data_IF_606343273917
#
_entry.id   IF_606343273917
#
_cell.length_a   1.000
_cell.length_b   1.000
_cell.length_c   1.000
_cell.angle_alpha   90.00
_cell.angle_beta   90.00
_cell.angle_gamma   90.00
#
_symmetry.space_group_name_H-M   'P 1'
#
loop_
_entity.id
_entity.type
_entity.pdbx_description
1 polymer ?
#
# COMPACT_ATOMS: atom_id res chain seq x y z
N UNK A 1 11.96 30.69 -12.22
CA UNK A 1 11.07 29.41 -13.05
C UNK A 1 9.88 30.17 -13.66
N UNK A 2 9.28 30.04 -14.24
CA UNK A 2 7.57 30.69 -14.69
C UNK A 2 6.88 30.26 -13.63
N UNK A 3 6.27 30.59 -12.75
CA UNK A 3 5.08 30.59 -12.49
C UNK A 3 4.45 29.18 -13.12
N UNK A 4 3.79 28.00 -12.53
CA UNK A 4 2.60 27.30 -13.04
C UNK A 4 1.41 28.09 -13.13
N UNK A 5 0.44 28.36 -14.03
CA UNK A 5 -0.90 29.69 -13.71
C UNK A 5 -1.90 28.49 -13.65
N UNK A 6 -1.08 27.09 -14.33
CA UNK A 6 -2.52 26.45 -14.95
C UNK A 6 -2.71 25.87 -13.54
N UNK A 7 -4.06 25.40 -13.32
CA UNK A 7 -4.55 24.10 -12.26
C UNK A 7 -3.77 22.67 -12.00
N UNK A 8 -2.95 22.25 -11.70
CA UNK A 8 -2.58 21.08 -11.77
C UNK A 8 -3.32 19.94 -11.41
N UNK A 9 -4.65 19.27 -12.67
CA UNK A 9 -5.51 18.06 -11.98
C UNK A 9 -4.72 16.97 -12.54
N UNK A 10 -5.39 16.14 -12.11
CA UNK A 10 -5.15 14.47 -12.36
C UNK A 10 -5.88 14.36 -13.48
N UNK A 11 -5.03 13.75 -14.72
CA UNK A 11 -5.59 13.72 -16.54
C UNK A 11 -6.65 12.31 -16.39
N UNK A 12 -5.57 11.47 -15.99
CA UNK A 12 -5.87 10.09 -15.85
C UNK A 12 -6.13 9.67 -14.84
N UNK A 13 -7.29 8.56 -14.85
CA UNK A 13 -8.18 8.34 -12.97
C UNK A 13 -6.86 6.98 -13.21
N UNK A 14 -6.21 6.29 -11.88
CA UNK A 14 -4.98 5.62 -11.67
C UNK A 14 -5.98 4.83 -10.27
N UNK A 15 -5.91 3.51 -10.74
CA UNK A 15 -6.57 2.74 -9.92
C UNK A 15 -5.13 1.06 -10.03
N UNK A 16 -4.15 0.97 -8.85
CA UNK A 16 -3.78 0.07 -9.08
C UNK A 16 -3.45 -0.40 -7.64
N UNK A 17 -3.67 -1.89 -7.69
CA UNK A 17 -3.41 -3.11 -6.36
C UNK A 17 -2.39 -4.01 -6.58
N UNK A 18 -2.54 -4.42 -5.37
CA UNK A 18 -1.24 -5.31 -5.07
C UNK A 18 -2.17 -6.79 -4.09
N UNK A 19 -1.82 -7.75 -3.65
CA UNK A 19 -1.87 -8.73 -3.05
C UNK A 19 -1.01 -8.91 -2.25
N UNK A 20 -0.77 -8.58 -0.38
CA UNK A 20 -0.04 -9.25 0.79
C UNK A 20 -0.38 -10.13 0.91
N UNK A 21 0.76 -10.94 0.71
CA UNK A 21 0.53 -12.46 1.06
C UNK A 21 0.63 -12.59 2.01
N UNK A 22 0.28 -14.14 3.13
CA UNK A 22 0.00 -14.43 3.81
C UNK A 22 1.36 -14.57 4.54
N UNK A 23 2.26 -14.74 4.03
CA UNK A 23 3.80 -15.13 4.88
C UNK A 23 4.34 -13.92 4.91
N UNK A 24 4.01 -12.87 4.54
CA UNK A 24 4.74 -11.79 4.11
C UNK A 24 4.67 -11.04 5.38
N UNK A 25 5.55 -10.27 5.93
CA UNK A 25 6.06 -9.68 7.48
C UNK A 25 7.15 -8.45 6.85
N UNK A 26 6.75 -7.09 7.47
CA UNK A 26 8.14 -6.38 7.75
C UNK A 26 7.50 -5.62 9.36
N UNK A 27 8.66 -5.94 10.20
CA UNK A 27 9.04 -5.53 11.20
C UNK A 27 9.12 -4.22 11.39
N UNK A 28 9.48 -3.71 10.63
CA UNK A 28 10.26 -2.20 10.84
C UNK A 28 8.89 -1.16 10.17
N UNK A 29 8.52 -0.05 10.99
CA UNK A 29 8.31 0.98 10.30
C UNK A 29 8.36 1.74 9.26
N UNK A 30 9.81 1.82 9.29
CA UNK A 30 10.65 2.34 8.08
C UNK A 30 10.79 2.29 7.33
N UNK A 31 10.62 0.52 6.93
CA UNK A 31 10.21 0.04 5.62
C UNK A 31 11.65 -0.14 5.30
N UNK A 32 12.88 -0.40 6.28
CA UNK A 32 13.71 -0.91 5.96
C UNK A 32 14.41 -2.26 6.45
N UNK A 33 14.81 -2.95 5.63
CA UNK A 33 15.27 -4.80 5.83
C UNK A 33 14.61 -5.40 5.63
N UNK A 34 13.36 -5.07 4.92
CA UNK A 34 12.71 -6.18 3.78
C UNK A 34 12.40 -5.77 2.72
N UNK A 35 12.87 -6.81 1.84
CA UNK A 35 13.15 -6.65 0.55
C UNK A 35 11.45 -6.89 -0.20
N UNK A 36 11.65 -5.84 -1.19
CA UNK A 36 10.33 -5.65 -2.40
C UNK A 36 9.60 -6.81 -3.06
N UNK A 37 8.73 -7.54 -2.93
CA UNK A 37 7.99 -8.51 -3.32
C UNK A 37 7.94 -9.67 -2.31
N UNK A 38 8.39 -9.34 -1.08
CA UNK A 38 8.25 -10.40 -0.32
C UNK A 38 8.00 -10.11 0.84
N UNK A 39 8.44 -8.82 1.80
CA UNK A 39 7.42 -8.12 3.10
C UNK A 39 7.27 -6.81 2.30
N UNK A 40 7.16 -6.48 1.24
CA UNK A 40 6.44 -5.02 0.85
C UNK A 40 6.10 -5.29 -0.17
N UNK A 41 5.47 -4.61 -0.92
CA UNK A 41 4.82 -5.10 -2.38
C UNK A 41 4.55 -3.78 -3.03
N UNK A 42 5.13 -3.67 -3.95
CA UNK A 42 4.89 -2.13 -4.97
C UNK A 42 3.32 -2.11 -5.26
N UNK A 43 3.29 -1.01 -4.91
CA UNK A 43 1.28 -0.84 -4.94
C UNK A 43 0.91 0.06 -5.95
N UNK A 44 1.82 1.11 -6.26
CA UNK A 44 1.82 2.28 -7.21
C UNK A 44 2.89 2.47 -7.80
N UNK A 45 2.66 2.71 -8.93
CA UNK A 45 3.89 3.47 -9.43
C UNK A 45 3.61 4.86 -10.25
N UNK A 46 4.44 5.87 -9.72
CA UNK A 46 3.75 7.30 -10.43
C UNK A 46 3.92 7.22 -11.86
N UNK A 47 3.17 8.05 -12.63
CA UNK A 47 3.64 8.72 -14.19
C UNK A 47 5.21 9.42 -14.31
N UNK A 48 5.24 9.57 -15.65
CA UNK A 48 6.01 10.51 -16.35
C UNK A 48 6.49 11.91 -15.70
N UNK A 49 4.85 12.17 -15.78
CA UNK A 49 4.99 13.83 -15.26
C UNK A 49 4.57 13.73 -13.58
N UNK A 50 4.46 12.91 -12.94
CA UNK A 50 3.89 12.61 -11.68
C UNK A 50 2.01 12.30 -11.19
N UNK A 51 1.89 12.00 -10.08
CA UNK A 51 0.69 11.73 -9.78
C UNK A 51 0.26 12.37 -8.59
N UNK A 52 -1.07 12.35 -8.37
CA UNK A 52 -2.00 12.84 -7.31
C UNK A 52 -2.51 10.91 -6.69
N UNK A 53 -2.05 10.95 -5.59
CA UNK A 53 -2.34 9.78 -4.50
C UNK A 53 -3.56 10.33 -3.99
N UNK A 54 -4.91 10.04 -3.95
CA UNK A 54 -5.92 10.19 -3.09
C UNK A 54 -6.03 9.62 -1.90
N UNK A 55 -5.81 7.94 -2.04
CA UNK A 55 -6.12 6.89 -0.57
C UNK A 55 -5.38 5.93 -1.01
N UNK A 56 -5.00 4.86 0.20
CA UNK A 56 -5.36 3.40 -0.18
C UNK A 56 -6.29 2.56 0.61
N UNK A 57 -6.97 1.90 -0.14
CA UNK A 57 -7.75 1.09 0.53
C UNK A 57 -7.10 -0.51 1.14
N UNK A 58 -7.22 -0.77 2.17
CA UNK A 58 -7.40 -2.58 2.60
C UNK A 58 -8.16 -3.10 2.56
N UNK A 59 -8.27 -4.18 1.93
CA UNK A 59 -9.54 -5.28 2.05
C UNK A 59 -8.52 -6.44 2.73
N UNK A 60 -9.52 -7.13 3.44
CA UNK A 60 -8.94 -8.48 4.06
C UNK A 60 -9.13 -9.83 3.23
N UNK A 61 -8.90 -10.51 2.56
CA UNK A 61 -9.20 -11.73 1.76
C UNK A 61 -8.83 -13.19 2.25
N UNK A 62 -9.89 -13.77 2.00
CA UNK A 62 -9.85 -14.86 2.64
C UNK A 62 -10.74 -16.14 1.28
N UNK A 63 -10.26 -17.08 1.35
CA UNK A 63 -10.50 -18.37 0.47
C UNK A 63 -11.43 -19.19 1.74
N UNK A 64 -11.20 -19.24 2.40
CA UNK A 64 -11.82 -20.14 3.58
C UNK A 64 -12.24 -19.48 4.66
N UNK A 65 -13.20 -19.80 5.53
CA UNK A 65 -12.83 -19.07 7.11
C UNK A 65 -12.27 -19.43 8.30
N UNK A 66 -11.46 -18.16 8.48
CA UNK A 66 -10.01 -17.81 8.91
C UNK A 66 -10.39 -16.85 9.63
N UNK A 67 -9.31 -16.74 11.13
CA UNK A 67 -9.33 -15.51 11.80
C UNK A 67 -8.44 -15.06 11.64
N UNK A 68 -8.39 -13.48 11.12
CA UNK A 68 -7.05 -13.18 10.69
C UNK A 68 -6.22 -12.48 11.92
N UNK A 69 -4.60 -12.50 12.09
CA UNK A 69 -3.68 -11.99 12.85
C UNK A 69 -3.45 -10.49 12.80
N UNK A 70 -4.14 -9.97 14.28
CA UNK A 70 -3.97 -8.40 14.44
C UNK A 70 -2.57 -8.05 14.16
N UNK A 71 -2.28 -7.00 13.17
CA UNK A 71 -1.21 -6.20 12.54
C UNK A 71 -1.63 -4.89 12.02
N UNK A 72 -0.28 -4.33 11.91
CA UNK A 72 -0.25 -2.95 11.51
C UNK A 72 -0.11 -2.51 9.70
N UNK A 73 -0.84 -2.34 8.98
CA UNK A 73 -1.07 -1.97 7.69
C UNK A 73 -0.42 -0.51 7.38
N UNK A 74 1.04 -0.51 6.63
CA UNK A 74 1.60 0.31 6.17
C UNK A 74 1.70 0.74 4.81
N UNK A 75 1.36 2.10 4.54
CA UNK A 75 1.92 3.04 3.33
C UNK A 75 3.22 3.37 3.54
N UNK A 76 4.21 3.20 2.20
CA UNK A 76 5.97 3.99 2.57
C UNK A 76 5.58 4.29 1.14
N UNK A 77 6.30 5.59 1.22
CA UNK A 77 6.94 6.26 -0.51
C UNK A 77 7.92 5.57 -0.73
N UNK A 78 8.65 5.24 -1.64
CA UNK A 78 9.94 4.73 -2.36
C UNK A 78 10.60 5.34 -3.32
N UNK A 79 11.51 5.65 -3.65
CA UNK A 79 12.43 5.93 -4.80
C UNK A 79 12.88 4.86 -5.48
N UNK A 80 12.56 3.44 -4.93
CA UNK A 80 13.14 2.22 -5.69
C UNK A 80 11.92 1.23 -5.30
N UNK A 81 11.78 0.66 -6.40
CA UNK A 81 10.41 -0.58 -7.02
C UNK A 81 11.28 -1.95 -6.40
N UNK A 82 12.46 -2.57 -6.33
CA UNK A 82 13.14 -3.74 -6.38
C UNK A 82 14.34 -3.26 -4.96
N UNK A 83 14.53 -4.66 -4.91
CA UNK A 83 15.61 -5.03 -3.69
C UNK A 83 15.18 -4.79 -2.19
N UNK A 84 16.45 -4.83 -1.68
CA UNK A 84 15.88 -4.19 0.03
C UNK A 84 16.71 -3.13 -0.01
N UNK A 85 15.27 -2.26 0.04
CA UNK A 85 15.56 -0.49 0.37
C UNK A 85 16.95 -0.03 1.52
N UNK A 86 17.42 0.84 1.59
CA UNK A 86 18.24 1.26 2.37
C UNK A 86 17.64 2.64 3.21
N UNK A 87 18.75 3.30 3.93
CA UNK A 87 17.82 4.40 4.23
C UNK A 87 18.11 5.88 3.45
N UNK A 88 16.96 6.51 3.27
CA UNK A 88 16.82 7.40 2.40
C UNK A 88 15.99 6.97 1.22
N UNK A 89 15.53 5.89 0.97
CA UNK A 89 14.92 5.69 -0.19
C UNK A 89 13.83 5.45 0.03
N UNK A 90 13.06 4.67 1.78
CA UNK A 90 11.83 4.94 2.15
C UNK A 90 11.20 5.49 2.97
N UNK A 91 10.51 6.05 3.10
CA UNK A 91 9.81 7.15 4.22
C UNK A 91 8.45 6.50 4.14
N UNK A 92 7.82 6.16 5.46
CA UNK A 92 6.56 6.22 6.19
C UNK A 92 5.31 7.08 5.68
N UNK A 93 4.76 6.86 4.93
CA UNK A 93 3.38 8.08 4.96
C UNK A 93 2.37 8.03 6.16
N UNK A 94 2.01 6.32 6.63
CA UNK A 94 1.30 6.25 7.55
C UNK A 94 1.09 4.80 7.68
N UNK A 95 0.08 4.82 8.54
CA UNK A 95 -0.09 3.00 9.29
C UNK A 95 -1.40 2.74 9.76
N UNK A 96 -2.24 1.62 9.59
CA UNK A 96 -3.48 1.14 10.66
C UNK A 96 -3.17 0.31 11.22
N UNK A 97 -3.37 0.28 12.63
CA UNK A 97 -3.42 -0.88 13.19
C UNK A 97 -4.84 -1.82 13.08
N UNK A 98 -5.27 -2.62 12.92
CA UNK A 98 -5.94 -3.67 12.74
C UNK A 98 -6.25 -4.76 14.00
N UNK A 99 -7.20 -5.41 14.23
CA UNK A 99 -7.23 -6.48 15.33
C UNK A 99 -7.71 -7.78 14.66
N UNK A 100 -7.42 -8.77 15.09
CA UNK A 100 -7.60 -9.94 14.85
C UNK A 100 -9.36 -9.98 14.22
N UNK A 101 -9.21 -10.48 13.01
CA UNK A 101 -10.51 -10.16 12.20
C UNK A 101 -11.65 -11.63 12.01
N UNK A 102 -12.35 -11.97 12.56
CA UNK A 102 -13.21 -12.68 12.20
C UNK A 102 -13.19 -12.94 10.86
N UNK A 103 -13.35 -14.21 10.41
CA UNK A 103 -12.74 -14.49 8.98
C UNK A 103 -13.45 -13.41 7.69
N UNK A 104 -13.13 -12.91 6.92
CA UNK A 104 -13.90 -12.99 5.01
C UNK A 104 -13.79 -14.11 5.01
N UNK A 105 -14.64 -14.18 3.84
CA UNK A 105 -15.12 -15.64 3.35
C UNK A 105 -16.35 -15.14 2.49
N UNK A 106 -16.55 -15.92 1.62
CA UNK A 106 -17.90 -16.16 0.30
C UNK A 106 -18.76 -15.51 0.79
N UNK A 107 -19.40 -15.94 2.31
CA UNK A 107 -20.71 -15.73 2.83
C UNK A 107 -20.30 -14.42 3.95
N UNK A 108 -19.54 -13.64 4.72
CA UNK A 108 -19.33 -12.77 5.24
C UNK A 108 -18.30 -11.49 4.18
N UNK A 109 -18.97 -10.44 4.34
CA UNK A 109 -18.92 -8.92 4.15
C UNK A 109 -17.33 -8.89 4.24
N UNK A 110 -16.63 -8.44 3.70
CA UNK A 110 -14.97 -8.13 3.30
C UNK A 110 -14.66 -6.57 4.48
N UNK A 111 -14.08 -6.74 5.33
CA UNK A 111 -13.53 -5.59 6.40
C UNK A 111 -12.38 -4.86 5.40
N UNK A 112 -12.76 -3.62 4.91
CA UNK A 112 -11.80 -2.47 4.60
C UNK A 112 -11.34 -1.04 5.18
N UNK A 113 -9.97 -0.95 5.15
CA UNK A 113 -9.88 0.27 5.93
C UNK A 113 -8.82 1.08 5.13
N UNK A 114 -8.88 2.54 5.02
CA UNK A 114 -9.06 3.31 4.21
C UNK A 114 -7.86 4.41 4.86
N UNK A 115 -6.71 4.47 4.26
CA UNK A 115 -5.58 5.77 4.71
C UNK A 115 -5.47 6.63 3.79
N UNK A 116 -6.57 7.83 3.76
CA UNK A 116 -6.26 9.11 2.83
C UNK A 116 -4.83 9.57 2.94
N UNK A 117 -4.51 9.76 1.75
CA UNK A 117 -2.97 10.27 1.60
C UNK A 117 -3.01 11.11 0.98
N UNK A 118 -3.80 12.11 -0.33
CA UNK A 118 -4.16 13.35 -0.64
C UNK A 118 -2.71 14.27 -1.04
N UNK A 119 -1.63 13.63 -1.52
CA UNK A 119 -0.53 14.12 -2.18
C UNK A 119 -0.20 13.75 -3.25
N UNK A 120 0.77 14.93 -3.98
CA UNK A 120 1.84 14.81 -5.16
C UNK A 120 2.47 13.76 -4.71
N UNK A 121 2.87 12.54 -5.87
CA UNK A 121 4.36 11.90 -6.17
C UNK A 121 4.92 12.69 -7.27
N UNK A 122 6.09 12.85 -6.80
CA UNK A 122 6.95 13.12 -7.56
C UNK A 122 7.44 11.97 -9.02
N UNK A 123 7.76 12.26 -10.08
CA UNK A 123 7.37 11.36 -11.33
C UNK A 123 8.48 9.92 -11.39
N UNK A 124 8.01 9.14 -11.50
CA UNK A 124 9.03 7.67 -11.49
C UNK A 124 9.47 7.33 -9.73
N UNK A 125 8.21 7.68 -9.07
CA UNK A 125 8.34 7.21 -7.67
C UNK A 125 7.26 6.20 -7.30
N UNK A 126 7.76 5.71 -5.87
CA UNK A 126 6.39 4.28 -5.65
C UNK A 126 5.96 4.19 -4.33
N UNK A 127 4.80 3.83 -4.18
CA UNK A 127 4.24 3.24 -2.91
C UNK A 127 4.19 1.60 -2.92
N UNK A 128 4.89 2.01 -1.47
CA UNK A 128 5.06 0.27 -0.88
C UNK A 128 3.92 0.13 -0.21
N UNK A 129 3.06 -1.05 0.06
CA UNK A 129 2.55 -1.48 1.08
C UNK A 129 3.26 -2.71 1.44
N UNK A 130 2.67 -3.24 3.26
CA UNK A 130 3.41 -3.73 3.78
C UNK A 130 2.39 -4.12 5.01
N UNK A 131 2.23 -5.40 5.68
CA UNK A 131 1.95 -5.78 6.87
C UNK A 131 2.86 -6.12 7.75
N UNK A 132 2.57 -5.80 9.21
CA UNK A 132 3.30 -6.09 10.47
C UNK A 132 3.97 -7.40 10.93
N UNK A 133 2.93 -8.00 10.72
CA UNK A 133 2.73 -9.98 11.21
C UNK A 133 2.01 -10.31 10.22
N UNK A 134 2.37 -11.53 9.78
CA UNK A 134 2.14 -12.89 9.07
C UNK A 134 0.54 -13.15 9.28
N UNK A 135 -0.34 -13.61 8.53
CA UNK A 135 -1.77 -13.62 8.22
C UNK A 135 -1.76 -15.24 8.52
N UNK A 136 -2.99 -15.85 9.05
CA UNK A 136 -3.09 -16.88 9.00
C UNK A 136 -3.17 -17.61 7.77
N UNK A 137 -2.98 -18.36 7.32
CA UNK A 137 -2.92 -19.58 5.79
C UNK A 137 -4.17 -19.04 5.73
N UNK A 138 -4.35 -18.51 4.10
CA UNK A 138 -5.33 -18.64 3.35
C UNK A 138 -6.40 -17.39 3.45
N UNK A 139 -5.56 -15.78 4.23
CA UNK A 139 -5.62 -15.01 5.13
C UNK A 139 -4.71 -13.76 3.66
N UNK A 140 -5.20 -12.67 3.17
CA UNK A 140 -4.24 -12.41 2.76
C UNK A 140 -4.97 -10.77 2.43
N UNK A 141 -4.25 -9.65 2.89
CA UNK A 141 -4.79 -8.31 2.60
C UNK A 141 -4.45 -7.81 0.84
N UNK A 142 -5.63 -7.19 0.44
CA UNK A 142 -4.99 -6.74 -1.08
C UNK A 142 -5.04 -5.58 -0.43
N UNK A 143 -4.31 -4.53 -1.14
CA UNK A 143 -4.07 -2.78 -1.03
C UNK A 143 -4.48 -2.46 -2.69
N UNK A 144 -5.46 -1.59 -2.65
CA UNK A 144 -5.90 -0.80 -3.74
C UNK A 144 -5.70 0.56 -3.83
N UNK A 145 -5.01 1.41 -4.27
CA UNK A 145 -4.55 2.70 -4.73
C UNK A 145 -5.47 3.32 -5.39
N UNK A 146 -5.78 4.73 -5.18
CA UNK A 146 -6.58 5.71 -5.84
C UNK A 146 -6.55 6.61 -5.98
N UNK A 147 -5.93 6.90 -7.40
CA UNK A 147 -5.30 8.38 -7.60
C UNK A 147 -5.24 8.81 -8.95
N UNK A 148 -4.41 9.59 -10.02
CA UNK A 148 -4.01 9.99 -10.95
C UNK A 148 -3.41 10.47 -11.47
N UNK A 149 -3.00 10.22 -12.53
CA UNK A 149 -1.76 10.91 -13.37
C UNK A 149 -1.87 12.25 -13.95
N UNK A 150 -0.71 12.99 -14.13
CA UNK A 150 -0.49 14.61 -14.21
C UNK A 150 -0.62 14.39 -16.10
#
# INVERSE_FOLDING_TARGET
MPQNTSPIFGLTPELSGVNITTTAAQARSDGLGGAIGTAQFLAFTSGPSGSYVQKVRFMSVATTPTTGVATVLRVTYSTVNTGTPTSGQVFLLGEISVGALASANATNATNFYELPLNFAMPANTYLLVSQHAQQTTNQNWEALVIGSDY
#
